data_IF_717060342732
#
_entry.id   IF_717060342732
#
_cell.length_a   1.000
_cell.length_b   1.000
_cell.length_c   1.000
_cell.angle_alpha   90.00
_cell.angle_beta   90.00
_cell.angle_gamma   90.00
#
_symmetry.space_group_name_H-M   'P 1'
#
loop_
_entity.id
_entity.type
_entity.pdbx_description
1 polymer ?
#
# COMPACT_ATOMS: atom_id res chain seq x y z
N UNK A 1 -46.53 15.00 2.50
CA UNK A 1 -46.25 13.76 2.04
C UNK A 1 -45.11 13.07 1.77
N UNK A 2 -45.71 11.60 1.81
CA UNK A 2 -44.46 10.70 1.60
C UNK A 2 -44.28 10.39 0.16
N UNK A 3 -43.10 10.68 -0.13
CA UNK A 3 -42.66 10.32 -2.23
C UNK A 3 -42.81 9.45 -2.48
N UNK A 4 -43.56 8.87 -3.14
CA UNK A 4 -43.92 7.30 -3.52
C UNK A 4 -42.42 7.08 -3.80
N UNK A 5 -42.03 5.56 -2.92
CA UNK A 5 -41.05 4.75 -3.11
C UNK A 5 -40.82 4.96 -5.10
N UNK A 6 -41.45 4.24 -6.00
CA UNK A 6 -40.94 4.66 -7.20
C UNK A 6 -40.30 5.93 -7.66
N UNK A 7 -40.78 7.12 -6.97
CA UNK A 7 -40.37 8.46 -7.38
C UNK A 7 -39.03 8.81 -6.83
N UNK A 8 -38.93 8.02 -5.18
CA UNK A 8 -37.51 8.29 -4.99
C UNK A 8 -36.74 7.28 -5.42
N UNK A 9 -36.76 6.14 -5.38
CA UNK A 9 -35.90 5.32 -6.31
C UNK A 9 -35.60 5.93 -7.95
N UNK A 10 -36.62 6.61 -8.58
CA UNK A 10 -36.08 7.53 -10.02
C UNK A 10 -35.12 8.79 -9.05
N UNK A 11 -35.47 9.20 -8.67
CA UNK A 11 -34.75 10.15 -8.62
C UNK A 11 -33.43 10.65 -7.56
N UNK A 12 -33.50 9.77 -6.47
CA UNK A 12 -32.53 9.52 -5.68
C UNK A 12 -31.24 8.12 -5.81
N UNK A 13 -32.28 7.13 -6.53
CA UNK A 13 -31.35 5.71 -5.87
C UNK A 13 -29.99 5.61 -6.74
N UNK A 14 -29.99 6.50 -8.02
CA UNK A 14 -28.41 6.11 -8.72
C UNK A 14 -27.40 6.65 -8.00
N UNK A 15 -27.84 7.98 -7.10
CA UNK A 15 -26.67 8.65 -6.06
C UNK A 15 -26.12 7.29 -5.23
N UNK A 16 -27.08 6.97 -4.46
CA UNK A 16 -27.25 5.67 -3.69
C UNK A 16 -26.35 4.95 -4.18
N UNK A 17 -27.00 4.38 -5.42
CA UNK A 17 -26.02 3.42 -5.55
C UNK A 17 -24.46 3.36 -6.09
N UNK A 18 -24.32 4.89 -6.60
CA UNK A 18 -22.54 5.09 -6.71
C UNK A 18 -21.99 4.70 -5.25
N UNK A 19 -22.63 5.62 -4.67
CA UNK A 19 -22.40 5.63 -3.09
C UNK A 19 -22.15 4.15 -2.42
N UNK A 20 -22.75 3.04 -2.43
CA UNK A 20 -22.83 2.04 -2.24
C UNK A 20 -21.98 1.34 -3.07
N UNK A 21 -21.36 1.30 -4.32
CA UNK A 21 -20.23 0.62 -4.98
C UNK A 21 -19.01 1.58 -4.57
N UNK A 22 -19.04 2.59 -4.34
CA UNK A 22 -17.48 3.35 -3.50
C UNK A 22 -17.36 2.99 -2.27
N UNK A 23 -18.49 3.14 -1.33
CA UNK A 23 -18.68 2.11 -0.19
C UNK A 23 -17.83 0.61 0.07
N UNK A 24 -18.47 -0.08 -0.84
CA UNK A 24 -17.94 -0.96 -1.14
C UNK A 24 -16.63 -1.34 -1.38
N UNK A 25 -16.23 -0.90 -2.59
CA UNK A 25 -15.03 -0.65 -3.10
C UNK A 25 -13.92 -0.34 -1.97
N UNK A 26 -14.36 0.52 -0.89
CA UNK A 26 -13.63 1.26 0.22
C UNK A 26 -13.32 -0.31 1.28
N UNK A 27 -14.33 -0.86 1.73
CA UNK A 27 -14.78 -2.02 2.51
C UNK A 27 -13.79 -3.24 1.53
N UNK A 28 -14.08 -3.34 0.49
CA UNK A 28 -12.97 -4.77 -0.12
C UNK A 28 -11.59 -4.42 -0.11
N UNK A 29 -11.40 -3.04 -0.24
CA UNK A 29 -10.08 -2.90 -0.69
C UNK A 29 -9.29 -3.22 0.95
N UNK A 30 -10.16 -2.07 2.09
CA UNK A 30 -9.82 -2.46 3.26
C UNK A 30 -9.10 -4.04 3.92
N UNK A 31 -10.69 -4.66 3.81
CA UNK A 31 -10.65 -5.96 4.02
C UNK A 31 -9.29 -7.20 3.34
N UNK A 32 -9.33 -7.07 1.97
CA UNK A 32 -8.20 -7.41 1.26
C UNK A 32 -7.36 -6.93 1.55
N UNK A 33 -6.71 -6.04 1.85
CA UNK A 33 -5.13 -5.80 2.13
C UNK A 33 -5.07 -6.20 3.82
N UNK A 34 -6.16 -5.90 4.52
CA UNK A 34 -5.79 -6.48 5.50
C UNK A 34 -5.92 -8.09 6.08
N UNK A 35 -6.43 -8.85 5.05
CA UNK A 35 -6.49 -10.20 5.03
C UNK A 35 -5.01 -10.58 4.61
N UNK A 36 -4.46 -9.60 3.67
CA UNK A 36 -2.99 -10.11 3.23
C UNK A 36 -1.77 -10.05 4.09
N UNK A 37 -2.03 -9.05 5.07
CA UNK A 37 -0.82 -8.73 6.12
C UNK A 37 -0.91 -9.32 7.11
N UNK A 38 -2.45 -10.17 7.27
CA UNK A 38 -2.36 -10.75 8.45
C UNK A 38 -2.08 -12.22 8.38
N UNK A 39 -2.90 -12.94 6.86
CA UNK A 39 -1.84 -14.09 6.69
C UNK A 39 -1.37 -14.66 5.57
N UNK A 40 -1.39 -13.44 5.08
CA UNK A 40 0.26 -13.73 3.97
C UNK A 40 1.07 -14.24 4.52
N UNK A 41 1.80 -15.51 3.62
CA UNK A 41 2.93 -15.96 4.60
C UNK A 41 4.26 -15.51 4.27
N UNK A 42 4.08 -14.39 3.21
CA UNK A 42 5.40 -13.13 3.21
C UNK A 42 5.71 -12.57 4.20
N UNK A 43 4.39 -11.66 4.92
CA UNK A 43 4.21 -11.10 6.03
C UNK A 43 4.26 -11.47 7.38
N UNK A 44 4.70 -13.23 7.50
CA UNK A 44 4.08 -13.76 8.88
C UNK A 44 5.35 -12.97 9.96
N UNK A 45 6.73 -12.89 9.79
CA UNK A 45 7.43 -12.18 10.94
C UNK A 45 6.89 -10.51 11.06
N UNK A 46 7.10 -10.13 10.10
CA UNK A 46 6.69 -8.67 10.24
C UNK A 46 5.42 -8.46 11.14
N UNK A 47 4.33 -9.41 11.05
CA UNK A 47 3.05 -9.64 11.39
C UNK A 47 3.43 -10.17 12.61
N UNK A 48 4.31 -11.22 12.86
CA UNK A 48 4.61 -11.13 14.37
C UNK A 48 5.17 -10.18 14.97
N UNK A 49 5.97 -9.40 14.47
CA UNK A 49 6.69 -8.27 15.48
C UNK A 49 5.82 -7.09 15.32
N UNK A 50 5.16 -6.22 14.46
CA UNK A 50 4.23 -5.64 14.70
C UNK A 50 2.27 -5.66 14.64
N UNK A 51 1.85 -7.09 14.96
CA UNK A 51 1.16 -6.90 15.00
C UNK A 51 -0.03 -6.36 14.08
N UNK A 52 -1.77 -6.36 14.86
CA UNK A 52 -2.58 -6.20 13.94
C UNK A 52 -2.20 -4.80 13.26
N UNK A 53 -1.50 -3.73 14.26
CA UNK A 53 -0.68 -2.22 13.90
C UNK A 53 -0.42 -2.20 12.62
N UNK A 54 0.69 -3.27 11.47
CA UNK A 54 1.13 -3.65 10.75
C UNK A 54 -0.57 -3.73 9.61
N UNK A 55 -1.29 -4.70 10.13
CA UNK A 55 -2.55 -4.75 9.13
C UNK A 55 -3.34 -3.50 9.03
N UNK A 56 -3.63 -2.52 9.85
CA UNK A 56 -4.51 -1.30 9.85
C UNK A 56 -3.56 -0.34 9.43
N UNK A 57 -2.36 -0.05 9.47
CA UNK A 57 -1.45 0.74 9.00
C UNK A 57 -1.71 0.47 7.45
N UNK A 58 -1.54 -0.55 6.98
CA UNK A 58 -1.38 -0.91 5.43
C UNK A 58 -2.97 -1.16 4.49
N UNK A 59 -3.66 -1.64 5.59
CA UNK A 59 -5.21 -1.50 4.92
C UNK A 59 -5.89 0.00 4.44
N UNK A 60 -5.58 1.00 5.96
CA UNK A 60 -5.89 2.37 5.71
C UNK A 60 -5.54 3.20 4.53
N UNK A 61 -3.91 2.47 4.45
CA UNK A 61 -3.03 2.87 3.48
C UNK A 61 -3.59 2.98 2.13
N UNK A 62 -4.15 1.89 1.78
CA UNK A 62 -5.42 1.43 0.16
C UNK A 62 -6.51 2.47 0.28
N UNK A 63 -7.10 2.55 1.50
CA UNK A 63 -8.18 3.15 1.67
C UNK A 63 -7.95 4.69 1.35
N UNK A 64 -6.63 5.19 1.90
CA UNK A 64 -6.50 6.68 1.80
C UNK A 64 -5.98 6.90 0.27
N UNK A 65 -5.02 5.95 -0.74
CA UNK A 65 -5.04 5.76 -1.85
C UNK A 65 -5.77 5.92 -2.82
N UNK A 66 -7.05 4.76 -2.61
CA UNK A 66 -7.96 5.07 -3.63
C UNK A 66 -9.00 6.55 -3.24
N UNK A 67 -9.25 6.70 -2.16
CA UNK A 67 -9.83 7.99 -1.81
C UNK A 67 -9.27 9.40 -2.26
N UNK A 68 -7.91 9.39 -2.22
CA UNK A 68 -7.20 10.88 -2.36
C UNK A 68 -7.09 10.49 -4.38
N UNK A 69 -6.92 9.52 -4.74
CA UNK A 69 -7.08 9.37 -6.29
C UNK A 69 -8.59 10.04 -6.85
N UNK A 70 -9.53 9.93 -6.17
CA UNK A 70 -11.02 9.72 -6.40
C UNK A 70 -10.73 11.40 -6.12
N UNK A 71 -10.89 11.68 -4.91
CA UNK A 71 -11.10 13.55 -4.53
C UNK A 71 -10.96 14.44 -5.59
N UNK A 72 -9.93 14.64 -6.88
CA UNK A 72 -10.04 15.66 -7.28
C UNK A 72 -11.13 16.28 -8.44
N UNK A 73 -11.51 14.05 -9.02
CA UNK A 73 -12.63 14.32 -10.36
C UNK A 73 -13.53 14.93 -9.83
N UNK A 74 -14.59 15.18 -8.87
CA UNK A 74 -15.51 15.93 -8.49
C UNK A 74 -14.78 17.34 -9.06
N UNK A 75 -13.98 17.65 -8.68
CA UNK A 75 -13.99 19.12 -8.71
C UNK A 75 -13.26 19.50 -10.18
N UNK A 76 -13.08 18.50 -11.40
CA UNK A 76 -12.36 18.82 -12.68
C UNK A 76 -13.76 19.59 -13.66
N UNK A 77 -14.29 20.35 -13.22
CA UNK A 77 -15.67 21.21 -14.06
C UNK A 77 -15.67 21.06 -14.95
N UNK A 78 -14.31 21.26 -15.71
CA UNK A 78 -14.21 21.11 -17.23
C UNK A 78 -14.76 19.46 -17.97
N UNK A 79 -13.83 18.93 -17.31
CA UNK A 79 -14.49 17.25 -17.41
C UNK A 79 -15.30 17.01 -17.23
N UNK A 80 -16.48 17.30 -16.12
CA UNK A 80 -17.65 17.17 -15.63
C UNK A 80 -18.46 17.61 -16.81
N UNK A 81 -18.19 18.79 -17.27
CA UNK A 81 -18.95 19.28 -18.32
C UNK A 81 -18.94 18.99 -19.61
N UNK A 82 -18.06 18.82 -19.93
CA UNK A 82 -17.83 17.70 -20.80
C UNK A 82 -18.76 16.05 -21.14
N UNK A 83 -18.68 15.72 -20.06
CA UNK A 83 -18.99 14.21 -19.53
C UNK A 83 -20.86 14.23 -19.95
N UNK A 84 -21.03 15.67 -19.51
CA UNK A 84 -22.50 15.97 -19.72
C UNK A 84 -23.28 15.81 -20.81
N UNK A 85 -22.35 16.96 -21.98
CA UNK A 85 -22.47 17.43 -22.88
C UNK A 85 -22.65 16.04 -23.87
N UNK A 86 -21.72 15.10 -24.03
CA UNK A 86 -21.29 14.14 -24.64
C UNK A 86 -22.53 13.14 -24.65
N UNK A 87 -23.32 13.16 -26.24
CA UNK A 87 -24.05 12.73 -26.57
C UNK A 87 -24.22 10.86 -25.95
N UNK A 88 -22.93 10.48 -26.11
CA UNK A 88 -22.77 9.03 -25.11
C UNK A 88 -23.85 8.74 -23.91
N UNK A 89 -23.88 9.44 -22.91
CA UNK A 89 -24.56 9.65 -21.92
C UNK A 89 -25.99 9.86 -21.92
N UNK A 90 -26.81 8.93 -22.22
CA UNK A 90 -27.88 8.70 -22.57
C UNK A 90 -28.80 9.10 -21.99
N UNK A 91 -28.98 8.94 -20.55
CA UNK A 91 -29.66 9.40 -19.31
C UNK A 91 -29.51 10.45 -18.20
N UNK A 92 -31.05 11.10 -17.99
CA UNK A 92 -31.06 12.10 -17.14
C UNK A 92 -30.50 11.94 -15.80
N UNK A 93 -30.54 10.57 -15.67
CA UNK A 93 -30.16 9.84 -14.42
C UNK A 93 -28.09 10.35 -14.38
N UNK A 94 -27.73 9.79 -15.34
CA UNK A 94 -26.26 10.30 -15.22
C UNK A 94 -26.21 11.95 -14.85
N UNK A 95 -26.86 12.58 -15.55
CA UNK A 95 -26.69 14.16 -15.52
C UNK A 95 -26.94 15.07 -14.42
N UNK A 96 -27.47 13.97 -13.63
CA UNK A 96 -27.65 14.67 -12.73
C UNK A 96 -26.97 13.73 -11.17
N UNK A 97 -26.05 12.77 -11.55
CA UNK A 97 -25.04 12.62 -10.85
C UNK A 97 -23.75 13.24 -10.68
N UNK A 98 -23.48 13.88 -11.68
CA UNK A 98 -22.63 14.79 -12.26
C UNK A 98 -23.08 16.08 -11.58
N UNK A 99 -24.28 16.81 -11.21
CA UNK A 99 -24.38 18.19 -10.82
C UNK A 99 -24.13 17.46 -9.00
N UNK A 100 -23.94 16.61 -8.73
CA UNK A 100 -23.88 16.10 -7.17
C UNK A 100 -22.16 15.97 -6.81
N UNK A 101 -21.89 16.17 -7.36
CA UNK A 101 -20.31 15.44 -7.61
C UNK A 101 -19.44 16.47 -6.28
N UNK A 102 -19.78 17.55 -6.10
CA UNK A 102 -19.36 18.32 -4.70
C UNK A 102 -19.59 17.64 -3.55
N UNK A 103 -20.45 16.97 -3.51
CA UNK A 103 -21.49 15.89 -2.51
C UNK A 103 -19.68 14.99 -1.88
N UNK A 104 -19.66 14.04 -3.53
CA UNK A 104 -19.46 13.34 -3.32
C UNK A 104 -17.68 13.47 -2.91
N UNK A 105 -16.89 14.69 -3.31
CA UNK A 105 -15.61 14.97 -2.92
C UNK A 105 -15.91 15.53 -1.34
N UNK A 106 -16.94 15.69 -0.46
CA UNK A 106 -17.12 15.96 0.56
C UNK A 106 -16.75 14.76 1.34
N UNK A 107 -17.36 13.42 0.97
CA UNK A 107 -17.73 12.22 1.36
C UNK A 107 -16.39 11.62 1.47
N UNK A 108 -15.60 11.63 0.31
CA UNK A 108 -14.09 11.31 0.04
C UNK A 108 -13.23 11.99 0.74
N UNK A 109 -13.34 13.38 1.14
CA UNK A 109 -12.64 14.13 2.24
C UNK A 109 -12.35 13.82 3.24
N UNK A 110 -14.14 13.42 4.06
CA UNK A 110 -13.99 12.94 5.20
C UNK A 110 -13.94 11.38 5.57
N UNK A 111 -13.55 10.64 4.47
CA UNK A 111 -13.31 9.61 4.52
C UNK A 111 -11.86 9.43 5.05
N UNK A 112 -10.91 10.30 3.97
CA UNK A 112 -9.39 10.49 4.07
C UNK A 112 -9.26 11.20 5.24
N UNK A 113 -9.97 12.13 6.10
CA UNK A 113 -9.89 12.16 7.70
C UNK A 113 -9.36 11.05 8.57
N UNK A 114 -11.07 9.83 8.58
CA UNK A 114 -11.48 9.22 9.29
C UNK A 114 -9.72 8.11 9.08
N UNK A 115 -9.76 7.94 7.94
CA UNK A 115 -8.15 6.64 7.48
C UNK A 115 -7.14 7.46 7.94
N UNK A 116 -7.16 8.77 7.64
CA UNK A 116 -6.03 9.03 7.99
C UNK A 116 -5.81 9.41 9.73
N UNK A 117 -6.56 9.49 10.84
CA UNK A 117 -6.54 9.55 12.04
C UNK A 117 -6.22 7.97 12.13
N UNK A 118 -6.83 6.76 12.04
CA UNK A 118 -6.37 5.45 11.79
C UNK A 118 -4.97 5.02 11.10
N UNK A 119 -4.49 5.71 10.24
CA UNK A 119 -3.40 4.80 9.39
C UNK A 119 -2.48 5.48 10.82
N UNK A 120 -2.19 6.93 10.90
CA UNK A 120 -1.42 7.30 11.84
C UNK A 120 -1.29 6.93 13.66
N UNK A 121 -2.77 6.11 13.85
CA UNK A 121 -2.63 5.40 15.00
C UNK A 121 -1.99 4.10 14.83
N UNK A 122 -2.49 3.52 13.51
CA UNK A 122 -1.55 2.37 13.69
C UNK A 122 -0.03 2.57 13.49
N UNK A 123 0.29 3.18 12.65
CA UNK A 123 2.16 3.97 12.51
C UNK A 123 2.54 4.03 14.51
N UNK A 124 1.76 4.96 14.82
CA UNK A 124 2.41 5.31 16.43
C UNK A 124 2.61 3.81 17.17
N UNK A 125 1.70 2.76 16.84
CA UNK A 125 1.39 1.39 17.41
C UNK A 125 2.59 0.68 16.79
N UNK A 126 3.03 0.84 15.59
CA UNK A 126 3.97 -0.03 14.98
C UNK A 126 5.45 0.60 15.27
N UNK A 127 5.68 1.73 15.47
CA UNK A 127 6.35 2.42 16.21
C UNK A 127 7.14 1.88 17.51
N UNK A 128 6.38 1.80 18.32
CA UNK A 128 6.28 1.58 19.66
C UNK A 128 6.56 -0.25 19.38
N UNK A 129 5.83 -1.28 18.35
CA UNK A 129 6.37 -2.50 18.84
C UNK A 129 7.27 -2.68 17.81
N UNK A 130 8.06 -2.32 17.31
CA UNK A 130 9.44 -2.04 16.77
C UNK A 130 10.69 -1.88 17.63
N UNK A 131 10.03 -0.51 18.89
CA UNK A 131 10.84 -0.82 19.88
C UNK A 131 11.02 -1.75 20.60
N UNK A 132 10.00 -2.16 21.24
CA UNK A 132 9.99 -3.56 22.37
C UNK A 132 10.31 -4.49 21.59
N UNK A 133 9.88 -4.78 20.49
CA UNK A 133 9.80 -6.35 20.01
C UNK A 133 10.90 -6.42 19.00
N UNK A 134 12.25 -5.33 19.55
CA UNK A 134 13.06 -5.73 18.54
C UNK A 134 13.64 -6.97 18.58
N UNK A 135 14.25 -7.79 17.54
CA UNK A 135 14.90 -8.78 17.37
C UNK A 135 15.91 -8.79 16.77
N UNK A 136 17.22 -9.18 17.52
CA UNK A 136 18.77 -9.32 17.13
C UNK A 136 18.95 -10.59 15.99
N UNK A 137 17.58 -11.22 15.67
CA UNK A 137 18.17 -11.80 14.73
C UNK A 137 17.41 -11.55 13.15
N UNK A 138 16.52 -10.49 13.39
CA UNK A 138 16.04 -9.79 12.22
C UNK A 138 16.51 -8.03 11.95
N UNK A 139 17.39 -7.84 12.10
CA UNK A 139 18.01 -6.65 12.08
C UNK A 139 17.84 -5.90 10.93
N UNK A 140 17.76 -6.41 9.53
CA UNK A 140 16.75 -5.53 8.65
C UNK A 140 15.92 -5.58 8.53
N UNK A 141 14.74 -6.19 9.05
CA UNK A 141 12.81 -6.05 9.27
C UNK A 141 12.47 -5.22 10.10
N UNK A 142 13.73 -4.79 11.37
CA UNK A 142 14.00 -3.86 12.27
C UNK A 142 13.51 -2.58 11.74
N UNK A 143 13.21 -1.31 11.74
CA UNK A 143 13.15 -0.09 11.66
C UNK A 143 13.42 0.39 13.25
N UNK A 144 13.74 -0.07 13.96
CA UNK A 144 14.50 0.35 15.03
C UNK A 144 15.97 0.12 14.93
N UNK A 145 16.47 0.69 15.39
CA UNK A 145 18.58 0.35 15.68
C UNK A 145 18.80 -0.47 16.40
N UNK A 146 18.27 0.00 17.27
CA UNK A 146 18.32 -0.84 18.95
C UNK A 146 16.60 -1.25 19.84
N UNK A 147 17.35 -2.14 20.63
CA UNK A 147 15.87 -2.84 21.90
C UNK A 147 15.69 -1.40 22.63
N UNK A 148 14.64 -0.70 22.26
CA UNK A 148 13.95 0.21 23.61
C UNK A 148 14.18 1.27 22.58
N UNK A 149 14.46 1.64 21.56
CA UNK A 149 14.79 2.48 20.74
C UNK A 149 13.80 3.70 21.20
N UNK A 150 13.78 5.12 21.34
CA UNK A 150 12.78 5.56 21.47
C UNK A 150 12.03 6.07 20.47
N UNK A 151 10.45 5.39 20.32
CA UNK A 151 9.85 5.41 19.11
C UNK A 151 9.77 6.93 18.58
N UNK A 152 9.91 7.83 19.32
CA UNK A 152 10.16 9.12 18.69
C UNK A 152 10.79 9.80 18.14
N UNK A 153 12.17 8.62 17.32
CA UNK A 153 13.20 8.95 16.63
C UNK A 153 12.76 8.28 15.44
N UNK A 154 11.78 7.15 15.34
CA UNK A 154 11.46 6.56 14.54
C UNK A 154 10.10 7.45 13.43
N UNK A 155 9.55 8.36 14.51
CA UNK A 155 8.74 9.35 13.64
C UNK A 155 9.48 10.51 12.97
N UNK A 156 10.16 10.94 13.53
CA UNK A 156 10.84 12.52 13.23
C UNK A 156 12.47 12.19 12.69
N UNK A 157 12.96 10.70 12.61
CA UNK A 157 13.76 10.94 11.52
C UNK A 157 14.09 9.91 10.43
N UNK A 158 12.57 9.18 10.23
CA UNK A 158 12.43 8.69 9.45
C UNK A 158 12.10 9.49 7.92
N UNK A 159 12.10 9.25 7.13
CA UNK A 159 11.71 10.43 5.69
C UNK A 159 10.01 9.97 5.10
N UNK A 160 9.99 8.57 5.84
CA UNK A 160 8.06 8.66 6.02
C UNK A 160 7.43 9.37 7.26
N UNK A 161 8.03 9.53 8.30
CA UNK A 161 7.55 9.58 9.33
C UNK A 161 7.60 11.06 9.36
N UNK A 162 8.71 11.92 8.48
CA UNK A 162 8.92 13.71 8.63
C UNK A 162 7.73 13.50 7.68
N UNK A 163 7.43 13.24 6.44
CA UNK A 163 6.49 13.28 5.49
C UNK A 163 4.87 13.00 5.83
N UNK A 164 4.78 12.14 6.47
CA UNK A 164 3.90 11.80 7.39
C UNK A 164 3.31 13.07 8.23
N UNK A 165 3.89 13.36 9.13
CA UNK A 165 3.60 14.24 10.16
C UNK A 165 3.11 15.24 9.25
N UNK A 166 4.08 16.34 8.26
CA UNK A 166 3.50 17.25 7.45
C UNK A 166 2.76 17.24 6.56
N UNK A 167 2.53 16.33 6.33
CA UNK A 167 1.01 15.82 5.58
C UNK A 167 -0.40 15.80 6.49
N UNK A 168 0.01 15.51 7.79
CA UNK A 168 -1.20 15.43 8.98
C UNK A 168 -1.71 16.89 9.07
N UNK A 169 -0.42 17.51 9.22
CA UNK A 169 -0.25 18.76 9.70
C UNK A 169 -1.11 19.38 8.30
N UNK A 170 -0.68 19.68 7.38
CA UNK A 170 -1.15 20.17 6.02
C UNK A 170 -2.97 19.63 6.33
N UNK A 171 -3.39 18.64 6.34
CA UNK A 171 -4.26 18.23 6.23
C UNK A 171 -5.18 18.72 6.95
N UNK A 172 -4.64 18.96 8.72
CA UNK A 172 -5.53 19.32 9.61
C UNK A 172 -6.19 20.82 9.19
N UNK A 173 -4.66 21.71 8.99
CA UNK A 173 -5.11 22.83 8.27
C UNK A 173 -6.58 22.89 7.20
N UNK A 174 -6.48 22.45 6.16
CA UNK A 174 -7.18 21.67 5.07
C UNK A 174 -8.59 21.69 5.65
N UNK A 175 -8.62 20.76 6.39
CA UNK A 175 -9.98 20.47 7.07
C UNK A 175 -10.94 21.42 7.96
N UNK A 176 -9.80 22.55 8.70
CA UNK A 176 -10.59 23.04 10.36
C UNK A 176 -10.64 24.21 9.22
N UNK A 177 -10.22 24.70 8.17
CA UNK A 177 -10.84 25.67 7.52
C UNK A 177 -12.00 25.69 6.41
N UNK A 178 -11.81 24.27 6.30
CA UNK A 178 -13.24 23.84 5.46
C UNK A 178 -14.30 23.26 5.93
N UNK A 179 -14.45 23.75 7.28
CA UNK A 179 -15.71 23.85 8.56
C UNK A 179 -16.62 24.65 7.87
N UNK A 180 -17.62 24.50 8.47
CA UNK A 180 -19.11 24.95 8.25
C UNK A 180 -18.86 26.80 8.62
N UNK A 181 -18.42 26.85 9.81
CA UNK A 181 -18.06 28.39 10.23
C UNK A 181 -16.60 28.59 10.21
N UNK A 182 -16.19 28.53 9.96
CA UNK A 182 -14.80 29.12 9.15
C UNK A 182 -14.86 29.86 7.49
N UNK A 183 -16.02 28.60 6.57
CA UNK A 183 -16.10 29.08 5.41
C UNK A 183 -17.15 30.27 5.36
N UNK A 184 -18.01 30.08 6.30
CA UNK A 184 -18.98 31.21 6.29
C UNK A 184 -18.67 32.32 7.12
N UNK A 185 -17.49 32.59 7.97
CA UNK A 185 -17.55 33.57 8.54
C UNK A 185 -16.33 34.09 7.71
N UNK A 186 -15.18 33.71 6.93
CA UNK A 186 -14.22 34.24 6.17
C UNK A 186 -13.93 33.62 5.10
N UNK A 187 -14.35 33.20 3.50
CA UNK A 187 -14.12 32.60 2.60
C UNK A 187 -12.52 32.63 2.04
N UNK A 188 -12.29 33.49 2.46
CA UNK A 188 -10.73 33.72 1.74
C UNK A 188 -9.78 33.03 2.37
N UNK A 189 -10.03 32.67 4.13
CA UNK A 189 -9.24 31.47 4.50
C UNK A 189 -9.34 30.17 4.35
N UNK A 190 -11.02 29.72 4.00
CA UNK A 190 -10.84 28.44 3.22
C UNK A 190 -10.29 28.26 1.90
N UNK A 191 -10.33 29.52 1.26
CA UNK A 191 -9.74 29.32 -0.43
C UNK A 191 -8.22 29.44 -0.75
N UNK A 192 -7.51 30.12 0.74
CA UNK A 192 -5.74 30.03 0.48
C UNK A 192 -5.62 28.66 1.54
N UNK A 193 -6.29 28.38 2.68
CA UNK A 193 -5.83 26.72 3.11
C UNK A 193 -6.18 25.92 1.92
N UNK A 194 -7.14 25.87 1.46
CA UNK A 194 -7.62 24.71 0.73
C UNK A 194 -6.68 24.60 -0.64
N UNK A 195 -5.93 25.62 -0.61
CA UNK A 195 -5.15 25.41 -2.07
C UNK A 195 -3.71 24.58 -1.70
N UNK A 196 -3.29 24.26 -0.29
CA UNK A 196 -2.66 23.58 0.04
C UNK A 196 -2.36 22.41 -0.41
N UNK A 197 -3.57 21.85 -0.83
CA UNK A 197 -3.80 20.58 -1.60
C UNK A 197 -2.42 20.00 -2.82
N UNK A 198 -2.16 21.16 -3.41
CA UNK A 198 -1.29 21.00 -4.30
C UNK A 198 0.53 20.63 -3.16
N UNK A 199 0.20 20.96 -1.86
CA UNK A 199 1.63 20.85 -1.10
C UNK A 199 1.17 19.32 -0.82
N UNK A 200 -0.05 18.73 -0.42
CA UNK A 200 -0.43 17.82 0.48
C UNK A 200 0.00 16.71 -0.40
N UNK A 201 -0.56 16.59 -1.95
CA UNK A 201 -0.17 15.49 -2.70
C UNK A 201 1.66 15.47 -3.76
N UNK A 202 1.98 16.57 -3.17
CA UNK A 202 3.56 16.86 -3.15
C UNK A 202 4.30 15.51 -2.33
N UNK A 203 3.72 16.03 -1.58
CA UNK A 203 4.20 14.96 -0.34
C UNK A 203 3.10 13.56 -0.40
N UNK A 204 2.31 13.43 -0.64
CA UNK A 204 1.42 12.36 -0.58
C UNK A 204 2.65 11.35 -1.86
N UNK A 205 2.82 11.86 -3.21
CA UNK A 205 3.77 11.02 -3.37
C UNK A 205 5.04 10.58 -3.25
N UNK A 206 6.25 11.92 -2.44
CA UNK A 206 7.10 11.69 -1.76
C UNK A 206 7.04 10.50 -0.77
N UNK A 207 5.80 10.61 0.39
CA UNK A 207 5.80 9.70 1.17
C UNK A 207 5.55 8.36 0.62
N UNK A 208 4.73 7.66 -0.23
CA UNK A 208 4.60 6.66 -0.80
C UNK A 208 6.05 6.37 -1.92
N UNK A 209 6.46 7.04 -2.64
CA UNK A 209 7.88 6.60 -3.06
C UNK A 209 8.96 6.09 -1.93
N UNK A 210 8.71 7.01 -1.61
CA UNK A 210 10.00 6.75 -0.17
C UNK A 210 9.94 5.63 0.68
N UNK A 211 8.47 5.37 1.08
CA UNK A 211 7.35 4.15 1.63
C UNK A 211 7.86 2.62 0.39
N UNK A 212 7.92 2.93 -0.39
CA UNK A 212 8.65 2.03 -1.58
C UNK A 212 9.89 1.36 -1.44
N UNK A 213 10.49 2.30 -1.30
CA UNK A 213 12.48 2.26 -1.39
C UNK A 213 12.29 1.68 -0.06
N UNK A 214 12.02 2.31 1.42
CA UNK A 214 11.99 1.70 2.37
C UNK A 214 11.37 0.54 2.80
N UNK A 215 11.21 -0.23 1.76
CA UNK A 215 10.39 -1.83 1.81
C UNK A 215 11.14 -2.54 3.18
N UNK A 216 10.73 -3.03 3.71
CA UNK A 216 11.84 -3.85 4.69
C UNK A 216 12.00 -5.59 4.08
N UNK A 217 11.04 -5.40 3.30
CA UNK A 217 11.01 -6.58 2.80
C UNK A 217 11.81 -6.80 1.24
N UNK A 218 12.73 -5.69 0.92
CA UNK A 218 13.67 -5.96 -0.06
C UNK A 218 14.20 -6.82 -0.83
N UNK A 219 14.38 -7.87 0.46
CA UNK A 219 15.36 -8.78 0.64
C UNK A 219 14.41 -10.24 1.03
N UNK A 220 14.22 -10.82 -0.14
CA UNK A 220 13.19 -12.34 -0.04
C UNK A 220 14.39 -13.29 -0.07
N UNK A 221 14.58 -14.25 1.10
CA UNK A 221 15.55 -15.25 1.23
C UNK A 221 14.20 -16.70 1.15
N UNK A 222 14.84 -17.70 0.57
CA UNK A 222 14.15 -18.75 0.50
C UNK A 222 15.46 -19.58 0.12
N UNK A 223 14.81 -21.00 1.67
CA UNK A 223 15.95 -21.62 1.75
C UNK A 223 15.14 -23.00 1.39
N UNK A 224 16.05 -23.98 0.81
CA UNK A 224 15.67 -25.23 0.58
C UNK A 224 16.30 -26.53 1.53
N UNK A 225 15.87 -26.98 2.29
CA UNK A 225 16.42 -28.37 2.67
C UNK A 225 16.66 -29.23 1.28
N UNK A 226 17.53 -29.77 1.14
CA UNK A 226 17.76 -31.04 0.39
C UNK A 226 17.73 -32.36 0.59
N UNK A 227 17.96 -32.54 1.89
CA UNK A 227 18.01 -33.27 2.84
C UNK A 227 17.53 -32.89 3.82
N UNK A 228 16.98 -34.27 4.63
CA UNK A 228 15.88 -34.07 5.44
C UNK A 228 16.93 -35.36 7.11
N UNK A 229 18.00 -35.05 6.82
CA UNK A 229 18.49 -35.59 8.00
C UNK A 229 18.38 -34.98 9.55
N UNK A 230 17.47 -35.20 9.86
CA UNK A 230 17.22 -34.39 11.30
C UNK A 230 17.33 -33.03 11.49
N UNK A 231 18.31 -32.35 10.51
CA UNK A 231 18.31 -31.17 10.67
C UNK A 231 17.14 -30.20 10.43
N UNK A 232 15.91 -30.45 9.78
CA UNK A 232 14.81 -30.26 10.68
C UNK A 232 14.26 -29.66 11.58
N UNK A 233 14.40 -30.77 12.80
CA UNK A 233 14.47 -30.80 14.12
C UNK A 233 15.20 -29.41 14.55
N UNK A 234 16.58 -29.88 14.46
CA UNK A 234 17.45 -28.51 14.95
C UNK A 234 17.55 -27.05 14.33
N UNK A 235 16.96 -26.76 13.53
CA UNK A 235 16.54 -25.50 12.78
C UNK A 235 15.15 -25.07 13.02
N UNK A 236 14.16 -26.35 13.39
CA UNK A 236 12.95 -25.96 13.86
C UNK A 236 13.15 -25.45 15.16
N UNK A 237 13.46 -25.88 16.07
CA UNK A 237 13.74 -25.69 17.28
C UNK A 237 14.52 -24.29 17.95
N UNK A 238 15.39 -24.73 17.19
CA UNK A 238 16.73 -23.10 17.20
C UNK A 238 16.62 -22.18 16.65
N UNK A 239 15.93 -21.69 14.99
CA UNK A 239 15.81 -20.74 14.11
C UNK A 239 14.34 -20.87 13.76
N UNK A 240 13.31 -20.52 15.00
CA UNK A 240 12.27 -20.33 14.27
C UNK A 240 11.55 -19.52 12.75
N UNK A 241 12.50 -18.70 13.02
CA UNK A 241 12.32 -17.70 11.71
C UNK A 241 12.67 -17.88 10.40
N UNK A 242 13.99 -19.20 10.34
CA UNK A 242 13.86 -19.68 9.12
C UNK A 242 12.87 -20.80 8.46
N UNK A 243 11.72 -21.25 9.44
CA UNK A 243 10.78 -22.24 9.22
C UNK A 243 9.67 -21.55 8.47
N UNK A 244 9.61 -20.41 8.00
CA UNK A 244 8.23 -20.11 7.30
C UNK A 244 8.90 -19.48 5.90
N UNK A 245 10.74 -19.77 5.99
CA UNK A 245 11.08 -19.57 4.53
C UNK A 245 11.96 -20.97 4.01
N UNK A 246 11.96 -21.96 5.23
CA UNK A 246 12.35 -23.19 4.91
C UNK A 246 11.37 -24.00 4.04
N UNK A 247 11.62 -24.24 2.21
CA UNK A 247 11.18 -25.45 1.48
C UNK A 247 11.85 -26.64 1.81
N UNK A 248 10.80 -27.57 1.96
CA UNK A 248 11.56 -29.15 1.86
C UNK A 248 12.07 -29.49 0.32
N UNK A 249 13.19 -30.06 -0.01
CA UNK A 249 13.51 -29.99 -1.36
C UNK A 249 14.12 -29.32 -2.16
N UNK A 250 14.12 -29.84 -3.23
CA UNK A 250 14.86 -28.16 -4.18
C UNK A 250 13.81 -27.36 -4.83
N UNK A 251 14.30 -26.21 -5.64
CA UNK A 251 13.68 -25.21 -5.47
C UNK A 251 13.34 -25.83 -7.48
N UNK A 252 11.86 -25.58 -7.61
CA UNK A 252 11.38 -25.36 -9.18
C UNK A 252 12.16 -24.41 -9.62
N UNK A 253 13.10 -23.89 -10.38
CA UNK A 253 13.96 -23.17 -10.54
C UNK A 253 13.46 -22.50 -12.02
N UNK A 254 12.42 -23.55 -13.00
CA UNK A 254 11.97 -22.75 -14.06
C UNK A 254 10.51 -22.01 -13.16
N UNK A 255 9.77 -22.29 -12.49
CA UNK A 255 8.73 -21.84 -11.73
C UNK A 255 9.24 -20.22 -11.24
N UNK A 256 10.13 -20.48 -10.63
CA UNK A 256 10.74 -19.23 -9.74
C UNK A 256 11.31 -18.31 -10.58
N UNK A 257 11.80 -18.41 -12.02
CA UNK A 257 12.22 -17.61 -13.22
C UNK A 257 11.32 -17.15 -13.61
N UNK A 258 10.06 -17.94 -14.01
CA UNK A 258 8.54 -17.11 -14.36
C UNK A 258 8.13 -16.28 -13.75
N UNK A 259 8.15 -16.52 -12.26
CA UNK A 259 7.36 -15.63 -11.47
C UNK A 259 8.24 -14.43 -11.16
N UNK A 260 9.49 -14.46 -11.23
CA UNK A 260 10.34 -12.92 -11.10
C UNK A 260 10.34 -12.54 -12.56
N UNK A 261 10.51 -13.10 -13.53
CA UNK A 261 10.02 -12.37 -14.85
C UNK A 261 8.90 -11.65 -14.31
N UNK A 262 8.00 -12.21 -14.27
CA UNK A 262 6.30 -11.68 -14.55
C UNK A 262 6.51 -10.29 -13.25
N UNK A 263 7.27 -10.49 -12.00
CA UNK A 263 7.26 -9.56 -11.39
C UNK A 263 8.44 -8.28 -11.50
N UNK A 264 9.40 -8.39 -12.41
CA UNK A 264 10.15 -7.36 -13.41
C UNK A 264 9.91 -7.30 -14.88
N UNK A 265 8.69 -6.84 -15.59
CA UNK A 265 8.89 -7.02 -16.46
C UNK A 265 9.36 -5.91 -17.19
N UNK A 266 10.42 -6.07 -18.27
CA UNK A 266 10.77 -4.96 -19.22
C UNK A 266 12.65 -4.56 -18.27
N UNK A 267 12.93 -5.83 -17.46
CA UNK A 267 13.98 -4.90 -16.37
C UNK A 267 15.12 -6.38 -16.82
N UNK A 268 15.88 -5.57 -16.53
CA UNK A 268 17.58 -6.55 -16.48
C UNK A 268 17.62 -6.98 -15.23
N UNK A 269 17.74 -8.40 -14.73
CA UNK A 269 17.53 -9.11 -13.16
C UNK A 269 19.35 -9.53 -13.31
N UNK A 270 20.11 -9.13 -12.38
CA UNK A 270 21.57 -10.14 -12.27
C UNK A 270 21.07 -11.31 -11.93
N UNK A 271 21.59 -12.68 -12.16
CA UNK A 271 21.71 -13.96 -11.42
C UNK A 271 23.02 -14.08 -11.17
N UNK A 272 23.08 -14.37 -9.50
CA UNK A 272 24.55 -14.94 -9.26
C UNK A 272 24.31 -16.07 -8.58
N UNK A 273 25.24 -16.80 -8.65
CA UNK A 273 25.53 -18.45 -8.70
C UNK A 273 27.01 -18.41 -7.83
N UNK A 274 27.15 -19.01 -6.48
CA UNK A 274 28.59 -19.84 -5.70
C UNK A 274 27.78 -21.39 -5.63
N UNK A 275 28.00 -22.09 -6.26
CA UNK A 275 27.92 -23.18 -5.87
C UNK A 275 28.07 -24.33 -6.93
N UNK A 276 27.75 -25.58 -6.84
CA UNK A 276 28.04 -26.56 -7.59
C UNK A 276 27.55 -26.83 -8.99
N UNK A 277 28.59 -27.08 -10.15
CA UNK A 277 28.70 -27.20 -11.30
C UNK A 277 26.92 -27.36 -12.11
N UNK A 278 26.68 -28.36 -11.71
CA UNK A 278 25.29 -28.40 -12.17
C UNK A 278 24.22 -27.42 -11.52
N UNK A 279 23.96 -26.97 -11.04
CA UNK A 279 23.18 -25.59 -10.34
C UNK A 279 23.45 -24.86 -11.23
N UNK A 280 24.90 -24.09 -11.24
CA UNK A 280 25.12 -22.88 -12.09
C UNK A 280 24.80 -23.65 -13.80
N UNK A 281 25.01 -24.60 -14.25
CA UNK A 281 24.51 -24.73 -15.73
C UNK A 281 23.24 -24.71 -15.72
N UNK A 282 22.11 -25.03 -14.82
CA UNK A 282 21.12 -24.77 -14.73
C UNK A 282 20.65 -23.44 -15.05
N UNK A 283 20.90 -22.71 -13.93
CA UNK A 283 20.71 -21.34 -13.49
C UNK A 283 21.47 -20.47 -14.82
N UNK A 284 22.38 -20.62 -15.45
CA UNK A 284 22.59 -20.35 -16.96
C UNK A 284 21.81 -20.63 -18.07
N UNK A 285 21.48 -21.50 -17.98
CA UNK A 285 20.31 -22.51 -19.09
C UNK A 285 19.19 -21.60 -18.92
N UNK A 286 18.42 -20.91 -17.41
CA UNK A 286 17.22 -20.55 -17.37
C UNK A 286 17.56 -19.18 -18.32
N UNK A 287 18.45 -18.58 -17.29
CA UNK A 287 18.91 -16.80 -17.83
C UNK A 287 18.63 -16.58 -19.14
N UNK A 288 19.83 -17.67 -20.03
CA UNK A 288 18.95 -17.72 -21.24
C UNK A 288 17.63 -17.88 -22.10
N UNK A 289 16.95 -18.09 -21.33
CA UNK A 289 15.60 -18.51 -22.45
C UNK A 289 14.47 -17.24 -21.85
N UNK A 290 14.11 -16.92 -23.11
CA UNK A 290 13.13 -16.51 -23.64
C UNK A 290 11.95 -16.46 -22.68
N UNK A 291 11.57 -15.23 -21.98
CA UNK A 291 10.13 -15.30 -21.13
C UNK A 291 8.80 -14.25 -21.97
N UNK A 292 7.98 -14.22 -21.73
CA UNK A 292 7.13 -13.57 -22.42
C UNK A 292 6.49 -12.19 -21.84
N UNK A 293 7.40 -11.71 -20.89
CA UNK A 293 7.41 -11.00 -19.81
C UNK A 293 8.40 -9.26 -20.43
N UNK A 294 9.38 -10.52 -21.16
CA UNK A 294 10.26 -8.75 -21.83
C UNK A 294 11.45 -8.61 -20.71
N UNK A 295 11.41 -9.58 -19.66
CA UNK A 295 12.71 -9.13 -18.90
C UNK A 295 13.63 -9.82 -19.35
N UNK A 296 14.91 -9.90 -18.97
CA UNK A 296 16.41 -10.26 -19.23
C UNK A 296 17.06 -10.76 -18.01
N UNK A 297 17.60 -11.74 -18.13
CA UNK A 297 18.30 -12.22 -17.01
C UNK A 297 19.80 -12.13 -17.68
N UNK A 298 20.60 -11.40 -16.75
CA UNK A 298 21.98 -12.17 -16.67
C UNK A 298 22.70 -12.09 -15.54
N UNK A 299 23.21 -13.69 -15.90
CA UNK A 299 24.26 -14.41 -15.53
C UNK A 299 25.29 -14.20 -14.99
N UNK A 300 25.84 -14.18 -13.69
CA UNK A 300 27.18 -13.72 -13.69
C UNK A 300 27.63 -15.00 -12.63
N UNK A 301 28.64 -15.50 -12.85
CA UNK A 301 29.21 -16.55 -12.02
C UNK A 301 30.52 -15.96 -11.55
N UNK A 302 29.78 -16.34 -10.21
CA UNK A 302 31.26 -15.66 -8.94
C UNK A 302 32.35 -16.83 -8.66
N UNK A 303 33.09 -16.37 -9.33
CA UNK A 303 34.15 -17.52 -8.54
C UNK A 303 34.93 -16.80 -7.37
N UNK A 304 34.23 -17.45 -6.21
CA UNK A 304 35.24 -17.29 -4.97
C UNK A 304 36.22 -18.17 -4.44
N UNK A 305 37.66 -17.77 -4.98
CA UNK A 305 39.11 -18.23 -4.57
C UNK A 305 39.31 -18.29 -3.06
#
# INVERSE_FOLDING_TARGET
MAVSWRSWLANEGVKHLCLLIWLSLNVLLFWKTFLLYNQGPEYHYLHQMLGLGLCLSRASASVLNLNCSLILLPMCRTLLAYLRGSQKVPSRRTRRLLDKSRTFHITCGVTICIFSGVHVAAHLVNALNFSVNYSEDFVELNAARYRDEDPRKLLFMTVPGLTGVCMVVVLFLMITASTYAIRVSNYDIFWYTHNLFFVFYMLLMLHVSFWHENRPDYVNIQLYLSQTDGIQKIIGEKYHALNSRLYIGRPRWKLLFDEIAKCNRGKTVGVFCCGPNSISKTLHKLSNQNNSYGTRFEYNKESFS
#
